data_IF_996262373951
#
_entry.id   IF_996262373951
#
_cell.length_a   1.000
_cell.length_b   1.000
_cell.length_c   1.000
_cell.angle_alpha   90.00
_cell.angle_beta   90.00
_cell.angle_gamma   90.00
#
_symmetry.space_group_name_H-M   'P 1'
#
loop_
_entity.id
_entity.type
_entity.pdbx_description
1 polymer ?
#
# COMPACT_ATOMS: atom_id res chain seq x y z
N UNK A 1 6.25 15.23 12.72
CA UNK A 1 5.31 15.26 11.18
C UNK A 1 4.18 14.31 11.22
N UNK A 2 3.02 14.55 11.00
CA UNK A 2 1.77 14.10 10.63
C UNK A 2 1.51 12.98 9.35
N UNK A 3 1.05 11.87 10.07
CA UNK A 3 0.86 10.89 8.59
C UNK A 3 0.39 10.77 7.95
N UNK A 4 0.21 10.34 6.61
CA UNK A 4 -1.12 10.40 5.64
C UNK A 4 -1.59 9.67 6.19
N UNK A 5 -3.45 10.00 5.61
CA UNK A 5 -4.59 9.19 5.61
C UNK A 5 -4.31 7.70 5.66
N UNK A 6 -3.56 7.34 4.64
CA UNK A 6 -3.16 6.04 3.87
C UNK A 6 -2.24 4.82 4.52
N UNK A 7 -1.47 5.84 5.49
CA UNK A 7 -0.43 5.52 6.61
C UNK A 7 -0.94 5.25 7.81
N UNK A 8 -2.19 5.55 8.23
CA UNK A 8 -2.76 5.41 8.83
C UNK A 8 -3.21 3.14 9.15
N UNK A 9 -2.85 2.93 10.27
CA UNK A 9 -2.53 1.38 10.14
C UNK A 9 -1.97 0.68 9.43
N UNK A 10 -0.83 1.35 8.86
CA UNK A 10 -0.15 0.85 7.76
C UNK A 10 1.10 -0.39 8.18
N UNK A 11 1.50 -0.16 9.93
CA UNK A 11 2.26 -1.08 9.80
C UNK A 11 1.51 -2.38 10.20
N UNK A 12 0.50 -2.84 10.66
CA UNK A 12 -0.52 -4.08 10.36
C UNK A 12 -0.30 -4.40 9.24
N UNK A 13 -1.34 -3.70 8.35
CA UNK A 13 -1.40 -4.05 7.07
C UNK A 13 0.13 -4.65 5.95
N UNK A 14 0.95 -3.70 6.36
CA UNK A 14 2.27 -4.68 6.04
C UNK A 14 2.64 -6.19 6.74
N UNK A 15 2.42 -6.50 7.37
CA UNK A 15 2.81 -7.56 8.65
C UNK A 15 1.58 -8.91 7.19
N UNK A 16 0.29 -7.90 7.30
CA UNK A 16 -0.47 -9.13 6.47
C UNK A 16 -0.56 -9.03 4.63
N UNK A 17 0.19 -8.12 4.13
CA UNK A 17 0.48 -8.32 2.85
C UNK A 17 1.71 -8.31 2.54
N UNK A 18 3.03 -7.69 2.47
CA UNK A 18 3.92 -7.51 2.15
C UNK A 18 4.48 -8.87 2.01
N UNK A 19 5.43 -9.24 0.57
CA UNK A 19 5.72 -10.27 0.30
C UNK A 19 4.97 -11.72 0.72
N UNK A 20 3.90 -11.90 0.71
CA UNK A 20 3.13 -12.91 0.00
C UNK A 20 2.42 -12.68 -1.01
N UNK A 21 2.97 -13.59 -2.14
CA UNK A 21 2.72 -13.58 -3.59
C UNK A 21 2.13 -14.95 -3.87
N UNK A 22 1.57 -15.25 -3.19
CA UNK A 22 1.36 -17.12 -3.25
C UNK A 22 0.64 -17.07 -5.17
N UNK A 23 0.73 -18.37 -5.75
CA UNK A 23 0.68 -19.00 -7.15
C UNK A 23 1.56 -17.67 -8.00
N UNK A 24 2.43 -17.26 -7.72
CA UNK A 24 3.18 -16.76 -8.43
C UNK A 24 4.90 -16.80 -8.68
N UNK A 25 5.24 -17.02 -9.50
CA UNK A 25 7.11 -16.87 -9.70
C UNK A 25 7.52 -15.54 -10.02
N UNK A 26 7.79 -14.74 -9.36
CA UNK A 26 8.02 -13.43 -9.41
C UNK A 26 9.84 -13.23 -9.51
N UNK A 27 10.51 -12.17 -10.42
CA UNK A 27 12.00 -11.82 -10.30
C UNK A 27 11.57 -10.20 -10.59
N UNK A 28 12.99 -9.87 -9.97
CA UNK A 28 13.20 -8.36 -9.93
C UNK A 28 14.44 -7.93 -10.18
N UNK A 29 14.92 -7.41 -10.90
CA UNK A 29 16.70 -6.87 -11.31
C UNK A 29 16.32 -5.45 -11.21
N UNK A 30 17.46 -4.92 -10.05
CA UNK A 30 16.90 -3.08 -9.50
C UNK A 30 18.26 -3.32 -9.90
N UNK A 31 19.03 -1.67 -10.66
CA UNK A 31 19.84 -1.35 -10.74
C UNK A 31 20.00 0.17 -10.60
N UNK A 32 20.63 1.16 -9.56
CA UNK A 32 20.60 2.48 -9.32
C UNK A 32 22.41 2.66 -9.99
N UNK A 33 22.01 3.33 -10.83
CA UNK A 33 23.76 4.58 -11.51
C UNK A 33 24.04 5.39 -10.36
N UNK A 34 25.53 5.80 -10.23
CA UNK A 34 25.57 7.13 -9.57
C UNK A 34 25.02 8.58 -9.48
N UNK A 35 24.50 8.91 -11.03
CA UNK A 35 23.71 9.63 -11.30
C UNK A 35 21.80 9.80 -10.80
N UNK A 36 21.75 8.85 -9.93
CA UNK A 36 20.77 8.44 -9.02
C UNK A 36 19.51 7.94 -9.98
N UNK A 37 19.83 7.56 -11.36
CA UNK A 37 18.87 6.36 -12.39
C UNK A 37 19.44 5.19 -11.78
N UNK A 38 17.37 5.21 -11.63
CA UNK A 38 17.40 3.89 -10.93
C UNK A 38 16.67 3.21 -12.31
N UNK A 39 16.89 1.89 -12.80
CA UNK A 39 16.17 0.87 -13.64
C UNK A 39 15.81 -0.41 -12.72
N UNK A 40 14.50 -0.36 -12.70
CA UNK A 40 13.79 -2.20 -12.48
C UNK A 40 13.43 -2.54 -13.67
N UNK A 41 13.70 -3.98 -13.93
CA UNK A 41 13.09 -5.23 -14.83
C UNK A 41 12.20 -6.19 -13.76
N UNK A 42 11.32 -6.31 -14.19
CA UNK A 42 10.70 -7.40 -13.77
C UNK A 42 9.69 -8.04 -14.23
N UNK A 43 9.86 -9.32 -13.70
CA UNK A 43 8.30 -10.24 -14.83
C UNK A 43 7.59 -10.96 -13.20
N UNK A 44 6.33 -11.79 -14.00
CA UNK A 44 5.67 -12.51 -12.89
C UNK A 44 4.89 -13.55 -14.15
N UNK A 45 5.34 -14.75 -13.20
CA UNK A 45 4.59 -15.92 -13.82
C UNK A 45 3.29 -16.53 -13.09
N UNK A 46 2.11 -16.69 -13.34
CA UNK A 46 0.77 -16.76 -12.97
C UNK A 46 0.50 -18.35 -13.10
N UNK A 47 1.00 -19.18 -11.76
CA UNK A 47 1.38 -20.09 -11.90
C UNK A 47 -0.55 -21.64 -12.30
N UNK A 48 -0.96 -20.49 -12.19
CA UNK A 48 -2.26 -21.24 -11.40
C UNK A 48 -3.05 -20.66 -13.41
N UNK A 49 -2.46 -19.83 -13.83
CA UNK A 49 -3.23 -19.58 -15.21
C UNK A 49 -2.35 -19.66 -16.08
N UNK A 50 -0.91 -20.01 -16.61
CA UNK A 50 -0.15 -19.98 -17.07
C UNK A 50 0.56 -18.79 -17.73
N UNK A 51 -0.16 -17.68 -17.37
CA UNK A 51 0.10 -16.65 -17.92
C UNK A 51 1.39 -15.67 -17.15
N UNK A 52 2.57 -15.47 -18.28
CA UNK A 52 3.27 -14.01 -17.93
C UNK A 52 3.29 -13.18 -18.33
N UNK A 53 3.73 -12.26 -17.85
CA UNK A 53 4.00 -10.63 -17.59
C UNK A 53 4.83 -10.30 -16.92
N UNK A 54 5.44 -8.82 -17.77
CA UNK A 54 6.70 -8.17 -17.52
C UNK A 54 6.45 -6.80 -17.48
N UNK A 55 7.60 -5.54 -16.96
CA UNK A 55 7.52 -4.88 -17.23
C UNK A 55 9.07 -4.40 -16.81
N UNK A 56 9.59 -2.96 -17.56
CA UNK A 56 10.33 -2.02 -17.08
C UNK A 56 10.25 -0.81 -16.36
N UNK A 57 10.59 -0.50 -15.48
CA UNK A 57 10.59 0.43 -14.96
C UNK A 57 11.75 1.46 -14.54
N UNK A 58 12.05 2.91 -15.08
CA UNK A 58 12.42 3.88 -15.08
C UNK A 58 12.41 4.65 -13.67
N UNK A 59 13.28 5.38 -13.25
CA UNK A 59 13.06 6.27 -12.48
C UNK A 59 14.30 7.04 -12.21
N UNK A 60 14.19 8.64 -12.35
CA UNK A 60 15.54 9.59 -12.50
C UNK A 60 15.02 10.95 -11.63
N UNK A 61 16.10 11.45 -11.01
CA UNK A 61 15.63 12.79 -10.79
C UNK A 61 15.98 14.38 -11.34
N UNK A 62 14.91 14.60 -12.07
CA UNK A 62 15.07 15.48 -13.00
C UNK A 62 16.06 16.58 -13.04
N UNK A 63 15.54 16.84 -11.65
CA UNK A 63 16.11 18.25 -10.81
C UNK A 63 15.51 18.31 -9.03
N UNK A 64 16.51 18.63 -8.59
CA UNK A 64 15.98 18.72 -6.78
C UNK A 64 14.81 19.08 -6.98
N UNK A 65 13.67 18.18 -6.04
CA UNK A 65 12.49 18.18 -5.84
C UNK A 65 11.71 17.93 -7.07
N UNK A 66 12.66 17.29 -8.07
CA UNK A 66 11.33 16.76 -9.46
C UNK A 66 12.12 15.28 -9.38
N UNK A 67 11.37 14.50 -9.54
CA UNK A 67 11.31 12.79 -9.81
C UNK A 67 10.40 12.50 -11.08
N UNK A 68 11.08 12.30 -11.48
CA UNK A 68 10.51 11.41 -13.20
C UNK A 68 10.15 9.89 -13.01
N UNK A 69 9.36 8.97 -12.54
CA UNK A 69 9.29 7.70 -13.08
C UNK A 69 8.07 7.24 -14.66
N UNK A 70 9.39 6.15 -15.25
CA UNK A 70 8.29 5.72 -16.05
C UNK A 70 8.25 4.02 -16.22
N UNK A 71 7.44 3.63 -16.46
CA UNK A 71 6.41 2.30 -17.03
C UNK A 71 6.06 1.68 -17.56
N UNK A 72 6.53 0.64 -18.53
CA UNK A 72 6.26 -0.10 -19.77
C UNK A 72 5.80 -1.41 -19.02
N UNK A 73 4.87 -2.23 -19.46
CA UNK A 73 4.67 -3.23 -18.85
C UNK A 73 3.93 -4.08 -20.65
N UNK A 74 4.27 -5.30 -19.97
CA UNK A 74 4.11 -6.03 -21.22
C UNK A 74 3.04 -6.32 -22.53
N UNK A 75 2.31 -5.61 -21.80
CA UNK A 75 0.78 -5.25 -22.36
C UNK A 75 0.95 -3.48 -22.78
N UNK A 76 1.85 -3.49 -23.27
CA UNK A 76 2.10 -1.91 -23.60
C UNK A 76 1.91 -0.72 -23.00
N UNK A 77 1.48 -0.97 -21.89
CA UNK A 77 0.51 0.19 -20.82
C UNK A 77 1.93 0.91 -20.53
N UNK A 78 1.96 1.99 -20.81
CA UNK A 78 2.90 3.24 -20.56
C UNK A 78 2.54 3.76 -19.72
N UNK A 79 2.88 3.94 -18.30
CA UNK A 79 2.21 5.19 -16.81
C UNK A 79 4.15 5.70 -16.93
N UNK A 80 3.29 7.25 -16.78
CA UNK A 80 4.69 8.54 -16.37
C UNK A 80 4.11 8.99 -14.75
N UNK A 81 4.30 8.85 -14.45
CA UNK A 81 4.68 9.43 -13.25
C UNK A 81 5.68 10.55 -12.97
N UNK A 82 5.56 12.13 -12.22
CA UNK A 82 5.86 13.33 -12.16
C UNK A 82 5.69 13.44 -10.99
N UNK A 83 6.34 13.56 -9.88
CA UNK A 83 6.39 13.99 -8.66
C UNK A 83 7.37 15.44 -8.40
N UNK A 84 6.68 16.98 -7.90
CA UNK A 84 6.93 18.10 -7.53
C UNK A 84 6.92 18.23 -6.32
N UNK A 85 8.24 18.31 -5.58
CA UNK A 85 8.13 18.37 -4.17
C UNK A 85 8.42 19.52 -3.88
N UNK A 86 8.23 20.32 -2.99
CA UNK A 86 8.59 21.44 -2.00
C UNK A 86 9.34 22.42 -3.37
N UNK A 87 8.79 22.54 -4.26
CA UNK A 87 8.91 24.06 -5.42
C UNK A 87 8.22 25.03 -5.16
N UNK A 88 6.61 24.58 -4.90
CA UNK A 88 6.24 26.15 -4.63
C UNK A 88 5.92 26.36 -3.25
N UNK A 89 5.44 25.43 -2.50
CA UNK A 89 6.03 25.34 -0.47
C UNK A 89 6.69 24.22 -0.08
N UNK A 90 7.52 24.28 1.33
CA UNK A 90 7.93 23.28 1.86
C UNK A 90 7.36 22.02 1.84
N UNK A 91 6.19 22.25 2.89
CA UNK A 91 5.46 21.13 2.72
C UNK A 91 4.33 20.62 1.69
N UNK A 92 4.39 21.31 0.39
CA UNK A 92 3.46 21.37 -0.54
C UNK A 92 4.60 19.96 -1.54
N UNK A 93 3.35 18.60 -2.00
CA UNK A 93 3.89 17.85 -3.05
C UNK A 93 2.73 17.57 -4.13
N UNK A 94 3.04 18.38 -4.89
CA UNK A 94 2.10 17.62 -6.49
C UNK A 94 2.61 16.54 -6.75
N UNK A 95 1.95 15.42 -7.58
CA UNK A 95 2.55 14.29 -8.41
C UNK A 95 1.22 14.07 -9.49
N UNK A 96 1.54 14.03 -10.79
CA UNK A 96 1.20 13.84 -12.12
C UNK A 96 1.24 12.63 -12.38
N UNK A 97 -0.03 11.42 -12.41
CA UNK A 97 0.26 10.29 -12.95
C UNK A 97 -0.59 10.08 -14.26
N UNK A 98 0.04 9.71 -15.38
CA UNK A 98 -0.54 9.46 -16.99
C UNK A 98 -0.15 7.76 -17.07
N UNK A 99 -1.40 7.53 -17.39
CA UNK A 99 -1.22 6.25 -18.40
C UNK A 99 -1.99 6.19 -19.55
N UNK A 100 -1.26 5.27 -20.77
CA UNK A 100 -1.68 5.18 -21.99
C UNK A 100 -1.69 3.95 -22.48
N UNK A 101 -2.60 3.07 -22.48
CA UNK A 101 -2.89 1.84 -23.69
C UNK A 101 -3.20 2.23 -24.73
N UNK A 102 -1.87 1.68 -25.71
CA UNK A 102 -2.15 2.32 -27.12
C UNK A 102 -2.86 1.68 -28.22
N UNK A 103 -3.35 -0.15 -27.66
CA UNK A 103 -4.16 -0.93 -28.50
C UNK A 103 -5.25 -0.37 -28.31
N UNK A 104 -6.19 -0.09 -26.90
CA UNK A 104 -7.38 0.16 -26.96
C UNK A 104 -7.81 2.01 -27.04
N UNK A 105 -6.00 2.72 -26.98
CA UNK A 105 -6.19 4.28 -27.23
C UNK A 105 -6.83 3.98 -25.51
N UNK A 106 -7.06 4.03 -24.42
CA UNK A 106 -7.70 3.99 -23.07
C UNK A 106 -6.49 4.37 -22.40
N UNK A 107 -6.58 6.11 -22.13
CA UNK A 107 -6.09 6.95 -21.25
C UNK A 107 -6.24 7.28 -19.14
N UNK A 108 -5.55 7.20 -19.03
CA UNK A 108 -5.73 8.14 -17.78
C UNK A 108 -4.56 9.07 -16.60
N UNK A 109 -5.40 10.23 -16.02
CA UNK A 109 -4.77 11.47 -15.43
C UNK A 109 -5.06 11.17 -14.04
N UNK A 110 -4.23 10.80 -13.14
CA UNK A 110 -4.22 10.53 -11.82
C UNK A 110 -3.25 11.51 -11.57
N UNK A 111 -4.02 13.29 -10.73
CA UNK A 111 -3.25 14.44 -9.92
C UNK A 111 -3.30 14.06 -8.88
N UNK A 112 -2.27 13.94 -7.70
CA UNK A 112 -2.31 13.76 -6.42
C UNK A 112 -1.62 15.22 -6.09
N UNK A 113 -2.35 15.43 -4.89
CA UNK A 113 -1.56 16.65 -4.11
C UNK A 113 -1.89 16.39 -2.63
N UNK A 114 -0.81 17.15 -1.99
CA UNK A 114 -0.12 16.34 -0.61
C UNK A 114 0.06 17.67 -0.54
N UNK A 115 -0.33 18.76 1.44
CA UNK A 115 -0.11 19.79 1.87
C UNK A 115 0.16 18.96 3.19
N UNK A 116 1.58 19.16 4.06
CA UNK A 116 1.92 18.00 5.13
C UNK A 116 3.02 18.73 6.34
N UNK A 117 2.47 19.33 7.27
CA UNK A 117 3.14 20.07 8.12
C UNK A 117 3.25 19.35 9.23
N UNK A 118 3.71 20.31 10.45
CA UNK A 118 3.30 19.83 12.19
C UNK A 118 1.88 19.74 12.36
N UNK A 119 1.00 20.03 11.77
CA UNK A 119 -0.42 20.71 12.56
C UNK A 119 -1.07 19.37 11.35
N UNK A 120 -0.90 19.28 10.39
CA UNK A 120 -1.72 18.41 9.54
C UNK A 120 -1.19 17.87 8.54
N UNK A 121 -1.75 16.70 7.93
CA UNK A 121 -1.93 16.37 6.51
C UNK A 121 -3.01 16.17 5.77
N UNK A 122 -3.00 16.68 4.72
CA UNK A 122 -4.21 16.63 3.83
C UNK A 122 -3.67 16.65 2.48
N UNK A 123 -4.74 15.64 2.09
CA UNK A 123 -4.48 14.57 0.44
C UNK A 123 -5.56 15.17 -0.66
N UNK A 124 -5.14 15.55 -1.51
CA UNK A 124 -6.30 15.62 -2.65
C UNK A 124 -5.90 14.94 -3.69
N UNK A 125 -6.62 14.11 -4.11
CA UNK A 125 -6.53 13.03 -5.41
C UNK A 125 -7.76 13.03 -6.28
N UNK A 126 -7.50 13.57 -7.80
CA UNK A 126 -8.08 13.51 -8.73
C UNK A 126 -8.11 12.15 -9.69
N UNK A 127 -8.84 11.32 -9.78
CA UNK A 127 -8.45 10.25 -10.55
C UNK A 127 -9.63 10.53 -12.24
N UNK A 128 -9.29 10.50 -13.61
CA UNK A 128 -10.08 10.56 -14.13
C UNK A 128 -9.24 9.34 -14.97
N UNK A 129 -10.63 8.76 -15.15
CA UNK A 129 -10.50 7.57 -16.11
C UNK A 129 -11.26 7.60 -16.98
N UNK A 130 -12.53 8.51 -17.03
CA UNK A 130 -13.45 9.48 -18.00
C UNK A 130 -13.40 10.55 -18.14
N UNK A 131 -14.32 11.65 -18.63
CA UNK A 131 -14.41 12.71 -18.66
C UNK A 131 -15.09 13.29 -17.04
N UNK A 132 -15.28 12.52 -16.06
CA UNK A 132 -15.69 12.98 -14.94
C UNK A 132 -14.35 11.96 -13.88
N UNK A 133 -13.66 12.89 -13.21
CA UNK A 133 -13.02 12.23 -11.92
C UNK A 133 -13.91 11.80 -10.43
N UNK A 134 -13.22 10.44 -10.42
CA UNK A 134 -13.26 10.06 -8.57
C UNK A 134 -12.24 11.21 -7.85
N UNK A 135 -13.19 12.00 -7.23
CA UNK A 135 -12.22 12.66 -6.19
C UNK A 135 -12.29 12.57 -4.86
N UNK A 136 -10.74 12.23 -4.35
CA UNK A 136 -10.48 11.72 -3.20
C UNK A 136 -9.99 12.90 -2.08
N UNK A 137 -10.61 13.52 -1.17
CA UNK A 137 -9.94 14.20 -0.35
C UNK A 137 -9.69 13.68 0.86
N UNK A 138 -8.55 13.75 1.48
CA UNK A 138 -8.75 13.20 3.09
C UNK A 138 -7.94 14.04 4.07
N UNK A 139 -7.82 13.83 5.13
CA UNK A 139 -7.25 15.07 6.50
C UNK A 139 -6.81 14.26 7.57
N UNK A 140 -5.59 14.21 8.01
CA UNK A 140 -5.40 13.94 9.43
C UNK A 140 -4.64 14.55 10.24
N UNK A 141 -5.42 14.56 11.78
CA UNK A 141 -5.05 15.71 12.90
C UNK A 141 -4.12 15.28 13.55
N UNK A 142 -3.54 15.44 14.45
CA UNK A 142 -3.00 15.53 15.71
C UNK A 142 -3.76 15.71 16.83
N UNK A 143 -4.03 15.05 18.03
CA UNK A 143 -5.23 15.22 19.09
C UNK A 143 -4.30 16.35 20.01
N UNK A 144 -4.68 17.62 20.32
CA UNK A 144 -4.03 18.25 21.50
C UNK A 144 -3.63 17.29 22.41
N UNK A 145 -2.76 17.40 23.20
CA UNK A 145 -2.30 16.89 24.85
C UNK A 145 -1.80 15.40 24.54
N UNK A 146 -2.38 14.82 23.12
CA UNK A 146 -2.55 12.81 22.98
C UNK A 146 -1.69 12.62 22.38
N UNK A 147 -0.35 13.08 21.96
CA UNK A 147 0.93 13.03 20.56
C UNK A 147 0.87 11.62 20.58
N UNK A 148 0.79 10.54 20.81
CA UNK A 148 0.31 9.83 20.68
C UNK A 148 -0.78 9.26 19.57
N UNK A 149 -1.55 10.17 19.38
CA UNK A 149 -3.11 9.66 18.95
C UNK A 149 -3.14 10.49 17.40
N UNK A 150 -3.87 10.22 16.62
CA UNK A 150 -4.09 10.90 15.24
C UNK A 150 -5.47 10.25 15.01
N UNK A 151 -6.48 11.22 14.22
CA UNK A 151 -7.51 11.16 13.93
C UNK A 151 -7.25 11.95 12.74
N UNK A 152 -8.07 10.57 11.88
CA UNK A 152 -8.52 11.10 10.25
C UNK A 152 -9.78 10.95 9.37
N UNK A 153 -9.98 11.81 8.15
CA UNK A 153 -11.24 10.97 7.79
C UNK A 153 -10.39 11.62 6.20
N UNK A 154 -11.76 10.50 5.32
CA UNK A 154 -11.19 10.35 4.01
C UNK A 154 -12.97 10.47 3.47
N UNK A 155 -13.09 11.30 2.06
CA UNK A 155 -14.19 11.00 1.52
C UNK A 155 -13.60 11.10 0.29
N UNK A 156 -14.54 10.23 -1.01
CA UNK A 156 -14.45 9.79 -2.72
C UNK A 156 -15.92 10.09 -2.86
N UNK A 157 -15.71 11.28 -3.92
CA UNK A 157 -17.11 11.74 -4.34
C UNK A 157 -16.48 11.10 -6.02
N UNK A 158 -17.98 10.63 -6.50
CA UNK A 158 -18.00 10.43 -7.88
C UNK A 158 -19.09 12.00 -8.17
N UNK A 159 -17.88 12.48 -9.33
CA UNK A 159 -18.39 13.77 -9.97
C UNK A 159 -19.22 13.30 -11.19
N UNK A 160 -19.53 12.31 -11.36
CA UNK A 160 -20.45 11.62 -12.61
C UNK A 160 -21.34 11.83 -11.88
N UNK A 161 -22.25 11.36 -10.74
CA UNK A 161 -23.24 11.50 -10.26
C UNK A 161 -23.54 12.51 -9.23
N UNK A 162 -22.21 13.29 -8.55
CA UNK A 162 -22.61 14.41 -8.01
C UNK A 162 -22.73 13.77 -6.31
N UNK A 163 -22.07 12.26 -6.31
CA UNK A 163 -22.40 11.74 -5.25
C UNK A 163 -21.03 11.38 -4.34
N UNK A 164 -21.58 11.17 -2.96
CA UNK A 164 -20.12 10.62 -1.64
C UNK A 164 -20.35 9.38 -2.15
N UNK A 165 -19.26 8.60 -2.70
CA UNK A 165 -19.09 7.34 -2.86
C UNK A 165 -18.42 6.38 -2.19
N UNK A 166 -18.15 7.10 -1.04
CA UNK A 166 -17.18 6.38 -0.06
C UNK A 166 -16.96 7.19 1.19
N UNK A 167 -17.06 7.59 2.33
CA UNK A 167 -16.44 8.57 3.13
C UNK A 167 -16.08 7.21 4.68
N UNK A 168 -15.05 7.59 4.99
CA UNK A 168 -14.25 6.73 5.96
C UNK A 168 -13.95 7.55 7.28
N UNK A 169 -13.64 7.46 8.28
CA UNK A 169 -13.30 7.90 9.67
C UNK A 169 -12.24 7.09 10.33
N UNK A 170 -11.00 7.55 10.59
CA UNK A 170 -10.04 6.86 11.55
C UNK A 170 -9.46 7.08 12.55
N UNK A 171 -9.18 6.53 13.69
CA UNK A 171 -8.86 6.72 15.30
C UNK A 171 -6.78 6.05 14.29
N UNK A 172 -6.36 6.30 14.96
CA UNK A 172 -5.15 5.84 15.28
C UNK A 172 -3.68 6.42 16.58
N UNK A 173 -3.70 5.27 16.84
CA UNK A 173 -2.77 5.46 18.37
C UNK A 173 -1.38 4.74 17.95
N UNK A 174 -0.41 5.71 17.83
CA UNK A 174 1.12 5.10 17.57
C UNK A 174 1.93 5.31 18.53
N UNK A 175 2.67 4.10 19.10
CA UNK A 175 4.12 4.33 19.44
C UNK A 175 5.56 3.79 19.09
N UNK A 176 6.31 3.98 19.26
CA UNK A 176 7.72 3.24 19.09
C UNK A 176 7.49 1.80 18.65
N UNK A 177 6.44 0.83 19.63
CA UNK A 177 6.34 -0.69 19.75
C UNK A 177 5.09 -1.34 19.32
N UNK A 178 4.06 -0.18 19.58
CA UNK A 178 2.35 -0.86 19.59
C UNK A 178 1.79 0.33 18.43
N UNK A 179 0.67 -0.06 17.63
CA UNK A 179 -0.18 1.11 16.93
C UNK A 179 -1.46 0.20 16.59
N UNK A 180 -2.05 1.09 17.33
CA UNK A 180 -4.13 0.59 17.58
C UNK A 180 -4.69 1.31 16.14
N UNK A 181 -5.14 0.77 15.45
CA UNK A 181 -5.20 1.47 14.03
C UNK A 181 -7.21 0.84 14.11
N UNK A 182 -8.22 1.89 14.20
CA UNK A 182 -9.31 1.79 13.93
C UNK A 182 -10.37 3.10 12.56
N UNK A 183 -11.00 2.08 12.05
CA UNK A 183 -11.56 2.69 11.25
C UNK A 183 -13.41 2.46 11.12
N UNK A 184 -13.88 3.53 10.63
CA UNK A 184 -15.43 3.06 10.22
C UNK A 184 -15.37 3.96 8.89
N UNK A 185 -16.21 2.49 7.95
CA UNK A 185 -16.72 2.97 6.88
C UNK A 185 -17.44 3.33 6.42
N UNK A 186 -18.83 4.54 5.73
CA UNK A 186 -20.01 4.16 5.27
C UNK A 186 -20.66 4.08 6.74
N UNK A 187 -20.43 5.16 7.51
CA UNK A 187 -21.43 4.97 8.97
C UNK A 187 -21.21 3.56 9.89
N UNK A 188 -20.74 2.33 8.98
CA UNK A 188 -21.37 1.11 9.67
C UNK A 188 -20.04 0.08 9.75
N UNK A 189 -19.26 -0.10 8.79
CA UNK A 189 -18.05 -0.62 8.75
C UNK A 189 -17.25 -0.43 9.29
N UNK A 190 -16.67 -1.72 10.50
CA UNK A 190 -15.91 -1.20 11.10
C UNK A 190 -14.31 -2.66 11.23
N UNK A 191 -13.70 -1.19 10.71
CA UNK A 191 -12.19 -2.25 10.71
C UNK A 191 -11.16 -1.58 12.32
N UNK A 192 -10.92 -2.59 13.12
CA UNK A 192 -9.61 -2.78 13.62
C UNK A 192 -8.50 -3.26 13.50
N UNK A 193 -7.19 -2.77 13.96
CA UNK A 193 -5.88 -3.25 13.50
C UNK A 193 -5.21 -2.98 14.58
N UNK A 194 -4.14 -3.92 15.42
CA UNK A 194 -3.06 -3.98 16.45
C UNK A 194 -1.88 -4.85 15.90
N UNK A 195 -0.90 -3.33 15.92
CA UNK A 195 0.34 -4.10 15.68
C UNK A 195 1.32 -3.79 17.06
N UNK A 196 2.05 -4.41 16.96
CA UNK A 196 3.00 -4.91 18.03
C UNK A 196 4.72 -5.33 17.59
N UNK A 197 5.30 -4.92 18.13
CA UNK A 197 7.19 -5.16 18.21
C UNK A 197 7.08 -5.63 19.35
N UNK A 198 8.01 -6.78 19.36
CA UNK A 198 8.62 -7.40 20.55
C UNK A 198 9.70 -8.19 19.82
N UNK A 199 11.00 -7.62 20.65
CA UNK A 199 12.50 -8.02 20.30
C UNK A 199 12.60 -8.32 18.04
N UNK A 200 12.71 -9.97 18.29
CA UNK A 200 12.70 -10.01 16.82
C UNK A 200 11.30 -10.41 15.93
N UNK A 201 10.38 -10.20 16.83
CA UNK A 201 8.59 -10.42 16.40
C UNK A 201 8.60 -8.97 15.90
N UNK A 202 7.32 -9.39 15.40
CA UNK A 202 6.20 -8.37 14.75
C UNK A 202 5.27 -9.20 15.16
N UNK A 203 4.00 -8.67 15.50
CA UNK A 203 2.48 -8.85 15.12
C UNK A 203 1.35 -7.87 15.06
N UNK A 204 0.58 -8.75 14.31
CA UNK A 204 -0.12 -8.26 13.71
C UNK A 204 -1.71 -8.89 13.70
N UNK A 205 -2.63 -7.99 14.51
CA UNK A 205 -4.04 -8.26 14.11
C UNK A 205 -4.72 -7.28 13.48
N UNK A 206 -5.83 -8.45 13.24
CA UNK A 206 -7.12 -7.56 12.46
C UNK A 206 -8.61 -8.02 12.94
N UNK A 207 -9.28 -7.67 13.00
CA UNK A 207 -10.79 -7.48 13.39
C UNK A 207 -11.51 -6.59 12.48
N UNK A 208 -12.55 -7.30 11.83
CA UNK A 208 -13.72 -6.15 10.89
C UNK A 208 -14.95 -6.98 10.91
N UNK A 209 -15.75 -5.86 10.81
CA UNK A 209 -17.45 -6.22 10.93
C UNK A 209 -18.33 -5.42 10.06
N UNK A 210 -19.12 -6.13 9.48
CA UNK A 210 -19.83 -5.50 8.33
C UNK A 210 -21.50 -5.97 8.30
N UNK A 211 -21.87 -5.05 9.05
CA UNK A 211 -23.39 -5.22 9.66
C UNK A 211 -24.47 -5.60 8.42
N UNK A 212 -24.04 -4.85 7.30
CA UNK A 212 -24.48 -5.58 5.79
C UNK A 212 -25.20 -7.03 5.88
N UNK A 213 -23.78 -7.46 5.87
CA UNK A 213 -23.67 -9.11 5.33
C UNK A 213 -23.77 -9.95 6.86
N UNK A 214 -23.66 -9.13 7.95
CA UNK A 214 -22.89 -9.71 8.92
C UNK A 214 -21.72 -10.44 9.43
N UNK A 215 -21.28 -10.30 8.16
CA UNK A 215 -19.67 -11.32 8.50
C UNK A 215 -18.85 -10.76 9.15
N UNK A 216 -18.15 -11.18 9.78
CA UNK A 216 -16.98 -10.84 10.68
C UNK A 216 -15.24 -11.34 10.15
N UNK A 217 -14.94 -10.78 9.98
CA UNK A 217 -13.56 -10.98 9.70
C UNK A 217 -12.39 -10.86 10.76
N UNK A 218 -11.50 -11.97 10.85
CA UNK A 218 -10.00 -11.49 11.77
C UNK A 218 -8.72 -11.95 11.08
N UNK A 219 -7.87 -12.18 12.04
CA UNK A 219 -6.87 -12.47 11.57
C UNK A 219 -5.36 -12.54 12.23
N UNK A 220 -4.70 -13.00 12.13
CA UNK A 220 -3.52 -13.04 12.98
C UNK A 220 -2.38 -12.95 12.06
N UNK A 221 -1.06 -12.37 12.33
CA UNK A 221 0.06 -12.55 11.50
C UNK A 221 1.41 -12.18 12.38
N UNK A 222 2.57 -12.99 12.04
CA UNK A 222 3.33 -12.93 12.65
C UNK A 222 4.54 -12.49 11.71
N UNK A 223 5.56 -11.92 11.70
CA UNK A 223 7.21 -11.42 11.40
C UNK A 223 7.65 -12.25 12.29
N UNK A 224 8.79 -12.93 12.25
CA UNK A 224 10.00 -13.46 12.82
C UNK A 224 11.19 -13.49 11.81
N UNK A 225 12.26 -12.44 12.65
CA UNK A 225 13.36 -12.64 12.07
C UNK A 225 14.28 -14.15 13.01
N UNK A 226 14.69 -14.77 11.96
CA UNK A 226 15.43 -16.20 12.21
C UNK A 226 16.68 -15.71 12.55
N UNK A 227 17.42 -15.05 11.42
CA UNK A 227 18.59 -14.65 11.51
C UNK A 227 19.00 -13.18 10.70
N UNK A 228 20.29 -12.84 11.11
CA UNK A 228 20.65 -10.93 10.44
C UNK A 228 19.76 -11.03 8.77
N UNK A 229 19.87 -12.28 8.08
CA UNK A 229 19.73 -12.16 7.01
C UNK A 229 18.05 -13.07 6.54
N UNK A 230 17.40 -14.08 7.42
CA UNK A 230 16.58 -14.50 7.41
C UNK A 230 15.06 -14.05 8.11
N UNK A 231 14.32 -14.30 7.51
CA UNK A 231 12.91 -13.56 7.90
C UNK A 231 11.68 -14.99 7.54
N UNK A 232 10.89 -15.00 8.81
CA UNK A 232 9.99 -15.74 8.46
C UNK A 232 8.78 -15.34 8.53
N UNK A 233 7.37 -15.33 8.04
CA UNK A 233 6.31 -14.40 7.81
C UNK A 233 5.01 -15.78 7.80
N UNK A 234 4.58 -15.70 8.89
CA UNK A 234 2.25 -16.44 8.83
C UNK A 234 1.75 -15.52 9.33
N UNK A 235 0.32 -15.97 8.42
CA UNK A 235 -0.93 -15.35 8.23
C UNK A 235 -1.39 -16.26 8.19
N UNK A 236 -3.16 -16.32 9.23
CA UNK A 236 -4.16 -16.89 8.86
C UNK A 236 -5.31 -16.29 9.39
N UNK A 237 -6.33 -16.26 8.64
CA UNK A 237 -7.60 -15.82 8.55
C UNK A 237 -8.89 -16.79 8.94
N UNK A 238 -10.05 -15.85 9.13
CA UNK A 238 -11.25 -16.34 9.28
C UNK A 238 -11.70 -17.98 8.76
N UNK A 239 -10.71 -18.14 7.35
CA UNK A 239 -11.46 -19.43 6.58
C UNK A 239 -10.84 -20.01 7.01
N UNK A 240 -9.64 -19.69 8.30
CA UNK A 240 -8.26 -21.26 8.34
C UNK A 240 -7.24 -21.27 7.09
N UNK A 241 -7.02 -20.12 5.93
CA UNK A 241 -6.68 -20.25 5.40
C UNK A 241 -4.76 -19.20 6.35
N UNK A 242 -4.13 -20.78 6.12
CA UNK A 242 -2.63 -20.14 6.30
C UNK A 242 -1.80 -20.09 5.32
N UNK A 243 -1.26 -18.56 5.50
CA UNK A 243 0.13 -18.52 4.91
C UNK A 243 1.22 -18.32 4.97
N UNK A 244 2.22 -19.02 4.65
CA UNK A 244 4.13 -19.27 5.15
C UNK A 244 4.61 -18.34 3.97
N UNK A 245 5.69 -17.04 4.51
CA UNK A 245 6.55 -16.58 3.67
C UNK A 245 8.09 -16.80 4.55
N UNK A 246 9.06 -17.18 3.79
CA UNK A 246 10.31 -17.14 3.89
C UNK A 246 11.32 -16.56 3.18
N UNK A 247 11.67 -15.10 3.51
CA UNK A 247 12.67 -14.07 3.31
C UNK A 247 13.67 -14.68 3.66
N UNK A 248 15.05 -14.46 2.45
CA UNK A 248 16.90 -14.78 2.73
C UNK A 248 16.93 -13.77 2.08
N UNK A 249 18.00 -12.80 2.46
CA UNK A 249 18.99 -11.73 1.77
C UNK A 249 20.27 -12.62 1.84
N UNK A 250 20.20 -12.43 0.43
CA UNK A 250 22.25 -13.50 0.29
C UNK A 250 23.10 -12.47 0.45
N UNK A 251 24.59 -12.46 0.15
CA UNK A 251 25.36 -11.60 0.64
C UNK A 251 25.59 -11.02 -0.69
N UNK A 252 24.85 -11.09 -2.02
CA UNK A 252 25.73 -10.77 -3.35
C UNK A 252 24.25 -9.45 -3.64
N UNK A 253 23.26 -9.21 -2.20
CA UNK A 253 22.45 -8.14 -2.48
C UNK A 253 21.05 -8.78 -3.15
N UNK A 254 21.08 -10.46 -3.36
CA UNK A 254 19.86 -10.93 -3.70
C UNK A 254 18.83 -10.97 -2.92
N UNK A 255 18.11 -11.48 -2.69
CA UNK A 255 16.50 -11.26 -1.49
C UNK A 255 16.02 -12.54 -2.72
N UNK A 256 15.71 -14.00 -1.35
CA UNK A 256 14.97 -14.77 -2.59
C UNK A 256 13.69 -14.88 -0.97
N UNK A 257 12.63 -14.94 -2.19
CA UNK A 257 11.32 -14.86 -1.21
C UNK A 257 10.33 -16.31 -1.61
N UNK A 258 10.16 -17.30 -0.90
CA UNK A 258 9.29 -18.68 -0.55
C UNK A 258 7.96 -18.21 -0.39
N UNK A 259 7.12 -18.22 -1.30
CA UNK A 259 5.67 -18.11 -0.22
C UNK A 259 4.70 -19.78 -0.51
N UNK A 260 3.95 -19.89 0.79
CA UNK A 260 3.22 -21.44 0.43
C UNK A 260 1.70 -21.04 1.27
N UNK A 261 0.71 -21.52 0.65
CA UNK A 261 -0.55 -20.80 1.40
C UNK A 261 -0.99 -22.35 1.64
N UNK A 262 -2.16 -22.78 2.54
CA UNK A 262 -3.08 -23.92 2.76
C UNK A 262 -4.04 -23.15 3.16
N UNK A 263 -5.14 -24.72 2.97
CA UNK A 263 -6.50 -24.17 3.67
C UNK A 263 -6.99 -25.35 4.63
N UNK A 264 -6.77 -25.17 5.81
CA UNK A 264 -6.45 -25.91 7.22
C UNK A 264 -8.31 -26.90 7.55
N UNK A 265 -9.29 -25.62 6.66
CA UNK A 265 -10.70 -25.91 7.30
C UNK A 265 -11.35 -27.30 5.82
N UNK A 266 -10.48 -27.66 4.80
CA UNK A 266 -10.64 -28.50 3.82
C UNK A 266 -10.23 -29.85 4.36
N UNK A 267 -9.62 -29.89 5.39
CA UNK A 267 -8.97 -31.36 5.92
C UNK A 267 -9.82 -31.83 6.79
N UNK A 268 -10.68 -32.27 5.78
CA UNK A 268 -11.72 -33.19 7.17
C UNK A 268 -10.79 -34.57 7.45
N UNK A 269 -10.48 -34.54 8.67
CA UNK A 269 -10.22 -35.29 9.71
C UNK A 269 -10.79 -37.07 9.41
#
# INVERSE_FOLDING_TARGET
MVASFGDLGKSARDIFDKNFSFGYLNFEFKTKTENDISVTCGGKHDTNAGRVSGFLESKLKAAPGVHLKTRVDSKWLMTSELEVDKKFHEDLSHNVITSMEPDSGAKSLLLKNKFKNEYFNANLDMNFKSKYPLITGSLVLPIPHYPAFRIGAQAVVDSEKSEISKHVYAINFKQSDVQVHATLTGHSDVDLSVFQKFKDMKLGFRVGWRPDTRETSFGAALRYKTSPTGKVKVKIDQHCVVGLAYKLKLNSGIIYIETFVTNLGTQRL
#
